data_IF_631306222962
#
_entry.id   IF_631306222962
#
_cell.length_a   1.000
_cell.length_b   1.000
_cell.length_c   1.000
_cell.angle_alpha   90.00
_cell.angle_beta   90.00
_cell.angle_gamma   90.00
#
_symmetry.space_group_name_H-M   'P 1'
#
loop_
_entity.id
_entity.type
_entity.pdbx_description
1 polymer ?
#
# COMPACT_ATOMS: atom_id res chain seq x y z
N UNK A 1 15.08 -23.42 -15.80
CA UNK A 1 13.91 -22.99 -14.56
C UNK A 1 14.19 -22.01 -14.27
N UNK A 2 13.13 -21.09 -14.51
CA UNK A 2 12.74 -19.79 -14.40
C UNK A 2 12.44 -19.43 -12.94
N UNK A 3 13.48 -18.67 -11.86
CA UNK A 3 12.78 -18.72 -10.56
C UNK A 3 11.62 -17.44 -11.04
N UNK A 4 10.73 -18.11 -10.37
CA UNK A 4 9.48 -16.95 -10.16
C UNK A 4 9.96 -15.57 -9.40
N UNK A 5 9.83 -14.58 -9.87
CA UNK A 5 10.50 -13.55 -9.00
C UNK A 5 9.38 -13.02 -8.15
N UNK A 6 8.10 -13.21 -8.27
CA UNK A 6 6.52 -12.99 -7.33
C UNK A 6 6.86 -13.43 -5.80
N UNK A 7 8.27 -14.42 -5.25
CA UNK A 7 8.11 -15.00 -4.06
C UNK A 7 8.99 -14.56 -3.10
N UNK A 8 9.63 -13.03 -3.07
CA UNK A 8 10.28 -12.51 -2.06
C UNK A 8 9.20 -11.49 -1.08
N UNK A 9 8.78 -11.40 0.05
CA UNK A 9 8.31 -10.20 1.11
C UNK A 9 9.18 -8.91 0.52
N UNK A 10 8.40 -7.91 0.31
CA UNK A 10 9.08 -6.54 0.15
C UNK A 10 9.65 -6.40 1.09
N UNK A 11 10.99 -6.32 0.50
CA UNK A 11 12.22 -5.74 1.58
C UNK A 11 12.16 -4.88 2.26
N UNK A 12 11.42 -4.23 3.12
CA UNK A 12 11.60 -3.09 4.30
C UNK A 12 12.44 -2.90 4.97
N UNK A 13 13.31 -1.93 4.37
CA UNK A 13 14.30 -1.41 4.96
C UNK A 13 14.22 -0.01 5.68
N UNK A 14 14.52 -0.56 7.40
CA UNK A 14 13.84 0.70 8.22
C UNK A 14 15.81 1.13 7.91
N UNK A 15 15.73 2.36 8.20
CA UNK A 15 16.95 3.55 8.08
C UNK A 15 16.58 4.54 9.61
N UNK A 16 17.73 4.21 10.54
CA UNK A 16 17.70 5.47 11.29
C UNK A 16 18.26 6.48 10.58
N UNK A 17 17.26 7.88 10.94
CA UNK A 17 17.85 8.93 10.75
C UNK A 17 18.55 9.70 11.67
N UNK A 18 19.69 10.44 11.63
CA UNK A 18 20.43 10.93 12.60
C UNK A 18 19.85 12.25 12.31
N UNK A 19 18.60 12.63 13.52
CA UNK A 19 17.83 14.16 13.60
C UNK A 19 17.31 13.77 14.95
N UNK A 20 17.30 15.30 15.47
CA UNK A 20 16.69 15.60 16.55
C UNK A 20 15.30 15.41 17.02
N UNK A 21 14.56 15.21 15.55
CA UNK A 21 13.30 14.31 15.57
C UNK A 21 13.52 12.74 15.44
N UNK A 22 12.62 11.80 16.21
CA UNK A 22 12.84 10.49 16.15
C UNK A 22 11.96 9.75 14.78
N UNK A 23 12.39 10.43 13.84
CA UNK A 23 11.12 10.40 12.69
C UNK A 23 11.99 9.06 11.79
N UNK A 24 11.25 8.10 12.04
CA UNK A 24 11.92 6.93 11.09
C UNK A 24 10.60 6.75 9.93
N UNK A 25 11.62 6.76 8.88
CA UNK A 25 10.70 6.62 7.38
C UNK A 25 10.58 5.18 6.55
N UNK A 26 9.53 4.99 6.11
CA UNK A 26 9.48 3.85 5.67
C UNK A 26 10.02 3.87 4.05
N UNK A 27 11.15 3.14 3.38
CA UNK A 27 12.08 3.47 2.63
C UNK A 27 11.59 2.04 1.55
N UNK A 28 11.25 1.99 0.07
CA UNK A 28 10.95 1.00 -0.26
C UNK A 28 11.68 0.81 -1.64
N UNK A 29 12.63 0.16 -1.96
CA UNK A 29 13.88 0.01 -3.32
C UNK A 29 13.47 -1.26 -4.22
N UNK A 30 12.30 -1.85 -4.42
CA UNK A 30 12.00 -2.85 -5.27
C UNK A 30 11.23 -2.74 -5.95
N UNK A 31 10.60 -3.19 -7.32
CA UNK A 31 9.50 -3.60 -7.87
C UNK A 31 9.55 -2.46 -8.82
N UNK A 32 7.96 -2.25 -9.17
CA UNK A 32 7.27 -1.07 -10.26
C UNK A 32 7.75 -0.04 -9.95
N UNK A 33 8.23 1.02 -9.56
CA UNK A 33 8.49 1.97 -8.52
C UNK A 33 8.02 3.01 -9.13
N UNK A 34 7.47 2.95 -10.29
CA UNK A 34 7.35 4.51 -11.09
C UNK A 34 5.83 4.39 -11.24
N UNK A 35 5.25 3.17 -11.21
CA UNK A 35 3.27 2.44 -11.44
C UNK A 35 3.13 2.97 -9.87
N UNK A 36 3.74 2.47 -8.99
CA UNK A 36 3.30 2.56 -7.45
C UNK A 36 3.32 3.16 -7.29
N UNK A 37 4.40 4.68 -7.52
CA UNK A 37 4.52 5.88 -7.05
C UNK A 37 3.35 6.82 -7.88
N UNK A 38 3.17 6.30 -9.21
CA UNK A 38 1.92 7.17 -9.93
C UNK A 38 0.42 6.64 -9.22
N UNK A 39 0.45 5.64 -8.80
CA UNK A 39 -0.50 5.25 -7.94
C UNK A 39 -0.75 6.20 -6.33
N UNK A 40 -0.02 5.94 -5.78
CA UNK A 40 0.31 6.91 -4.21
C UNK A 40 0.09 8.21 -4.68
N UNK A 41 0.01 8.65 -5.97
CA UNK A 41 0.15 10.28 -6.50
C UNK A 41 -1.50 10.67 -6.63
N UNK A 42 -2.08 9.66 -7.29
CA UNK A 42 -3.72 9.61 -7.78
C UNK A 42 -4.36 10.05 -6.15
N UNK A 43 -3.78 9.09 -5.25
CA UNK A 43 -4.84 8.93 -3.87
C UNK A 43 -3.95 10.31 -3.13
N UNK A 44 -3.24 10.87 -3.55
CA UNK A 44 -2.66 11.40 -2.00
C UNK A 44 -4.03 12.52 -1.57
N UNK A 45 -5.06 13.17 -2.47
CA UNK A 45 -5.80 13.77 -1.69
C UNK A 45 -7.47 13.07 -1.21
N UNK A 46 -7.32 11.97 -1.18
CA UNK A 46 -8.12 10.78 -1.06
C UNK A 46 -8.27 9.99 0.60
N UNK A 47 -6.88 10.48 1.19
CA UNK A 47 -6.95 9.84 2.67
C UNK A 47 -6.90 8.38 2.51
N UNK A 48 -6.65 7.64 1.52
CA UNK A 48 -6.86 6.22 1.43
C UNK A 48 -5.78 5.61 1.19
N UNK A 49 -4.67 6.38 1.11
CA UNK A 49 -2.88 5.91 1.23
C UNK A 49 -2.18 6.98 2.43
N UNK A 50 -1.05 6.34 2.54
CA UNK A 50 -0.26 7.53 2.98
C UNK A 50 0.55 8.72 2.10
N UNK A 51 0.77 9.57 2.38
CA UNK A 51 1.39 10.90 1.57
C UNK A 51 2.91 10.12 1.00
N UNK A 52 2.97 10.72 -0.09
CA UNK A 52 4.20 10.30 -1.09
C UNK A 52 4.89 11.34 -0.96
N UNK A 53 6.28 11.25 -0.23
CA UNK A 53 7.42 12.24 0.16
C UNK A 53 8.61 12.93 -1.23
N UNK A 54 8.93 11.52 -1.44
CA UNK A 54 9.84 11.84 -2.71
C UNK A 54 10.43 10.10 -3.02
N UNK A 55 11.69 10.46 -4.27
CA UNK A 55 12.13 9.41 -4.78
C UNK A 55 12.89 9.62 -3.91
N UNK A 56 13.70 8.11 -4.24
CA UNK A 56 15.42 8.13 -3.49
C UNK A 56 16.07 7.67 -4.68
N UNK A 57 17.37 8.07 -4.64
CA UNK A 57 18.09 8.67 -6.13
C UNK A 57 19.22 7.92 -5.73
N UNK A 58 20.11 6.75 -6.72
CA UNK A 58 21.66 6.16 -6.62
C UNK A 58 22.07 6.78 -8.26
N UNK A 59 22.72 7.67 -8.38
CA UNK A 59 23.53 8.13 -9.37
C UNK A 59 22.64 8.14 -10.82
N UNK A 60 21.81 8.92 -10.02
CA UNK A 60 20.57 10.11 -10.78
C UNK A 60 19.54 8.98 -11.19
N UNK A 61 19.49 7.65 -10.75
CA UNK A 61 18.39 6.23 -11.36
C UNK A 61 17.58 6.85 -10.11
N UNK A 62 16.32 6.74 -10.21
CA UNK A 62 15.11 6.48 -9.10
C UNK A 62 15.29 4.80 -8.66
N UNK A 63 15.79 4.73 -7.45
CA UNK A 63 16.15 3.30 -6.95
C UNK A 63 14.91 2.59 -5.97
N UNK A 64 14.09 4.18 -5.36
CA UNK A 64 13.12 3.78 -4.32
C UNK A 64 12.52 5.37 -4.24
N UNK A 65 11.17 5.08 -2.98
CA UNK A 65 10.57 6.23 -2.98
C UNK A 65 10.53 6.23 -1.53
N UNK A 66 9.96 7.12 -0.64
CA UNK A 66 9.53 7.59 0.82
C UNK A 66 7.83 8.04 0.87
N UNK A 67 7.44 7.39 1.56
CA UNK A 67 6.08 8.09 2.10
C UNK A 67 6.11 8.52 3.70
N UNK A 68 5.14 8.96 3.83
CA UNK A 68 4.53 9.47 5.28
C UNK A 68 4.97 8.33 6.26
N UNK A 69 5.06 8.33 7.18
CA UNK A 69 5.05 7.59 8.59
C UNK A 69 3.99 7.34 9.05
N UNK A 70 3.54 6.19 8.77
CA UNK A 70 2.23 5.48 9.42
C UNK A 70 2.54 4.79 11.36
N UNK A 71 2.45 5.34 12.36
CA UNK A 71 2.58 5.05 13.48
C UNK A 71 1.22 3.90 14.05
N UNK A 72 0.64 3.06 12.86
CA UNK A 72 -0.24 2.37 12.93
C UNK A 72 0.02 0.68 13.07
N UNK A 73 -1.03 -0.17 13.35
CA UNK A 73 -1.09 -1.92 13.39
C UNK A 73 -0.94 -2.38 12.50
N UNK A 74 -0.76 -3.16 11.59
CA UNK A 74 -1.54 -3.84 10.69
C UNK A 74 -2.94 -4.27 10.60
N UNK A 75 -3.83 -4.15 9.85
CA UNK A 75 -5.33 -4.48 10.26
C UNK A 75 -5.26 -5.94 10.41
N UNK A 76 -6.60 -6.13 11.15
CA UNK A 76 -7.02 -7.53 11.92
C UNK A 76 -7.92 -7.81 11.04
N UNK A 77 -8.90 -9.01 11.59
CA UNK A 77 -10.20 -9.00 11.24
C UNK A 77 -11.40 -8.30 12.57
N UNK A 78 -10.46 -7.55 13.47
CA UNK A 78 -11.69 -6.90 14.12
C UNK A 78 -11.70 -5.67 13.22
N UNK A 79 -11.00 -5.12 12.51
CA UNK A 79 -10.73 -3.85 11.84
C UNK A 79 -11.83 -4.08 10.43
N UNK A 80 -12.38 -5.05 10.25
CA UNK A 80 -12.81 -5.64 8.60
C UNK A 80 -13.83 -4.12 8.41
N UNK A 81 -14.31 -4.12 9.13
CA UNK A 81 -15.01 -3.10 8.82
C UNK A 81 -14.69 -1.12 8.26
N UNK A 82 -13.45 -0.60 8.92
CA UNK A 82 -13.13 -0.06 8.32
C UNK A 82 -11.92 -0.27 7.57
N UNK A 83 -11.75 -1.58 7.17
CA UNK A 83 -10.80 -2.24 5.72
C UNK A 83 -12.08 -2.00 4.65
N UNK A 84 -13.17 -2.58 5.13
CA UNK A 84 -14.18 -2.76 4.22
C UNK A 84 -14.78 -1.22 3.53
N UNK A 85 -15.10 -0.30 3.82
CA UNK A 85 -15.09 1.18 3.99
C UNK A 85 -13.88 1.47 3.14
N UNK A 86 -13.13 1.48 3.56
CA UNK A 86 -11.41 2.11 2.88
C UNK A 86 -11.60 1.70 1.60
N UNK A 87 -11.89 0.02 0.98
CA UNK A 87 -11.75 -0.83 -0.03
C UNK A 87 -13.00 -0.37 -0.61
N UNK A 88 -14.25 -0.18 -0.56
CA UNK A 88 -15.29 0.33 -0.84
C UNK A 88 -15.16 1.53 -1.61
N UNK A 89 -14.46 2.93 -0.94
CA UNK A 89 -14.21 4.15 -1.40
C UNK A 89 -12.89 4.06 -2.42
N UNK A 90 -12.12 3.31 -2.31
CA UNK A 90 -10.94 2.93 -3.50
C UNK A 90 -11.39 2.09 -5.05
N UNK A 91 -11.91 1.05 -4.51
CA UNK A 91 -12.93 0.65 -5.80
C UNK A 91 -13.72 1.75 -6.50
N UNK A 92 -14.73 2.54 -6.19
CA UNK A 92 -15.79 3.97 -5.89
C UNK A 92 -14.88 4.54 -7.40
N UNK A 93 -13.18 4.66 -6.83
CA UNK A 93 -12.54 5.42 -7.75
C UNK A 93 -12.06 5.01 -9.40
N UNK A 94 -12.30 3.68 -9.03
CA UNK A 94 -12.27 2.80 -9.97
C UNK A 94 -10.93 2.29 -10.08
N UNK A 95 -10.43 1.51 -8.99
CA UNK A 95 -9.27 0.90 -8.60
C UNK A 95 -9.69 -0.49 -8.24
N UNK A 96 -8.30 -1.00 -8.40
CA UNK A 96 -8.47 -2.68 -7.97
C UNK A 96 -7.25 -3.00 -7.44
N UNK A 97 -6.70 -3.18 -5.90
CA UNK A 97 -5.72 -3.22 -4.89
C UNK A 97 -4.72 -4.76 -5.91
N UNK A 98 -5.38 -5.54 -6.04
CA UNK A 98 -4.97 -7.20 -6.70
C UNK A 98 -4.23 -7.79 -5.60
N UNK A 99 -4.16 -7.03 -4.51
CA UNK A 99 -3.14 -8.36 -3.17
C UNK A 99 -3.83 -7.62 -1.93
N UNK A 100 -5.20 -7.18 -1.64
CA UNK A 100 -5.76 -7.12 -0.48
C UNK A 100 -4.95 -8.42 0.59
N UNK A 101 -4.31 -8.22 1.55
CA UNK A 101 -4.04 -9.06 2.89
C UNK A 101 -4.08 -8.29 3.85
N UNK A 102 -3.72 -8.59 5.22
CA UNK A 102 -3.82 -7.91 6.43
C UNK A 102 -2.30 -7.22 6.68
N UNK A 103 -1.18 -7.32 5.85
CA UNK A 103 -0.36 -6.81 6.14
C UNK A 103 -0.32 -5.21 5.03
N UNK A 104 -1.29 -5.19 4.26
CA UNK A 104 -1.30 -3.94 3.42
C UNK A 104 -1.99 -2.92 4.14
N UNK A 105 -2.92 -3.13 4.82
CA UNK A 105 -3.88 -2.41 5.24
C UNK A 105 -3.36 -2.31 6.93
N UNK A 106 -3.45 -0.91 6.94
CA UNK A 106 -2.45 0.25 8.45
C UNK A 106 -3.37 1.13 9.20
N UNK A 107 -3.78 0.14 10.59
CA UNK A 107 -4.81 0.96 11.21
C UNK A 107 -4.58 1.91 12.35
N UNK A 108 -4.80 3.01 11.88
CA UNK A 108 -4.02 3.96 12.67
C UNK A 108 -5.50 5.30 13.43
N UNK A 109 -5.53 5.37 14.55
CA UNK A 109 -6.23 6.38 15.03
C UNK A 109 -8.05 5.98 14.74
N UNK A 110 -8.30 4.62 14.39
CA UNK A 110 -9.67 4.25 13.90
C UNK A 110 -9.73 4.42 12.59
N UNK A 111 -8.58 5.06 11.60
CA UNK A 111 -8.31 5.05 10.12
C UNK A 111 -7.87 3.69 9.28
N UNK A 112 -8.21 3.37 8.75
CA UNK A 112 -7.35 2.12 7.93
C UNK A 112 -6.79 3.60 6.53
N UNK A 113 -5.44 2.96 6.00
CA UNK A 113 -4.56 2.96 5.45
C UNK A 113 -4.23 2.26 4.30
N UNK A 114 -4.28 2.10 3.04
CA UNK A 114 -3.49 1.17 2.13
C UNK A 114 -2.38 1.43 1.63
N UNK A 115 -1.26 0.22 1.54
CA UNK A 115 -0.49 0.15 0.90
C UNK A 115 0.11 -0.89 0.35
N UNK A 116 1.23 -0.69 -0.70
CA UNK A 116 1.71 -1.64 -1.51
C UNK A 116 0.80 -2.35 -2.76
N UNK A 117 1.35 -0.68 -3.56
CA UNK A 117 0.33 -0.88 -4.69
C UNK A 117 0.63 -1.13 -6.09
N UNK A 118 1.70 -2.34 -6.06
CA UNK A 118 2.27 -2.96 -7.24
C UNK A 118 1.52 -3.84 -8.29
N UNK A 119 0.50 -4.17 -7.51
CA UNK A 119 -0.66 -5.11 -8.22
C UNK A 119 -1.91 -4.29 -8.80
N UNK A 120 -1.94 -2.70 -7.97
CA UNK A 120 -2.75 -2.07 -8.31
C UNK A 120 -2.95 -1.91 -9.73
N UNK A 121 -4.64 -1.76 -9.95
CA UNK A 121 -5.05 -1.38 -11.57
C UNK A 121 -6.17 -0.33 -11.24
N UNK A 122 -5.98 0.59 -12.35
CA UNK A 122 -7.15 1.34 -12.53
C UNK A 122 -8.35 1.00 -13.65
N UNK A 123 -9.34 -0.12 -13.59
CA UNK A 123 -9.83 -0.72 -13.99
C UNK A 123 -11.42 -0.14 -13.82
N UNK A 124 -11.68 1.00 -14.27
CA UNK A 124 -13.36 1.54 -14.13
C UNK A 124 -14.63 0.51 -14.99
N UNK A 125 -15.22 -0.27 -14.23
CA UNK A 125 -15.89 -1.00 -14.67
C UNK A 125 -15.96 -2.83 -14.85
N UNK A 126 -14.81 -2.94 -14.44
CA UNK A 126 -14.42 -4.45 -13.72
C UNK A 126 -15.01 -4.67 -12.26
N UNK A 127 -16.56 -4.71 -12.48
CA UNK A 127 -17.21 -4.79 -11.20
C UNK A 127 -17.26 -5.98 -10.69
N UNK A 128 -17.01 -7.37 -11.21
CA UNK A 128 -16.55 -8.78 -10.90
C UNK A 128 -15.34 -8.79 -10.19
N UNK A 129 -14.31 -8.52 -10.86
CA UNK A 129 -13.17 -8.38 -9.98
C UNK A 129 -13.26 -7.74 -9.05
N UNK A 130 -13.41 -6.36 -8.55
CA UNK A 130 -13.71 -5.44 -7.10
C UNK A 130 -14.80 -6.15 -6.34
N UNK A 131 -15.96 -6.99 -7.07
CA UNK A 131 -16.62 -7.87 -6.14
C UNK A 131 -16.11 -9.00 -5.53
N UNK A 132 -15.31 -9.89 -6.00
CA UNK A 132 -14.27 -10.78 -5.81
C UNK A 132 -13.18 -10.45 -4.59
N UNK A 133 -12.19 -9.10 -4.65
CA UNK A 133 -11.19 -8.69 -4.03
C UNK A 133 -12.40 -8.67 -2.94
N UNK A 134 -13.51 -7.72 -2.84
CA UNK A 134 -14.48 -7.36 -1.28
C UNK A 134 -14.23 -8.51 -1.17
N UNK A 135 -15.08 -9.66 -1.52
CA UNK A 135 -15.49 -10.60 -0.82
C UNK A 135 -14.29 -11.33 -0.03
N UNK A 136 -13.44 -11.36 -0.64
CA UNK A 136 -12.61 -12.17 -0.27
C UNK A 136 -11.52 -11.49 1.07
N UNK A 137 -11.80 -10.08 1.12
CA UNK A 137 -11.66 -9.22 2.20
C UNK A 137 -11.18 -9.72 3.80
N UNK A 138 -12.33 -10.44 3.95
CA UNK A 138 -13.09 -11.22 5.64
C UNK A 138 -11.62 -12.00 5.88
N UNK A 139 -11.39 -13.02 4.63
CA UNK A 139 -10.12 -14.35 4.86
C UNK A 139 -9.16 -13.81 5.12
N UNK A 140 -9.17 -12.94 4.42
CA UNK A 140 -7.41 -11.95 3.70
C UNK A 140 -7.07 -11.38 5.22
N UNK A 141 -7.82 -11.40 5.94
CA UNK A 141 -7.66 -10.23 7.47
C UNK A 141 -7.76 -11.19 8.62
N UNK A 142 -8.15 -12.71 8.39
CA UNK A 142 -8.03 -13.49 9.56
C UNK A 142 -6.67 -14.86 8.99
N UNK A 143 -6.11 -14.22 8.07
CA UNK A 143 -4.81 -14.93 7.64
C UNK A 143 -3.43 -14.85 8.24
#
# INVERSE_FOLDING_TARGET
MSMDQSSYPPTELSMEVDGEDDSEYKIFIHGRIRYETLVYKMLEQTGLAPRFLGHIHEHGRVVGFVLEKLNGRHGGIEDLSVCQALLQHFRGLGWLHGDVNWYNFVIQQGCAKLIDFERSRYCPGEIEAMNVEMNSLRDQLSE
#
